data_IF_517037947005
#
_entry.id   IF_517037947005
#
_cell.length_a   1.000
_cell.length_b   1.000
_cell.length_c   1.000
_cell.angle_alpha   90.00
_cell.angle_beta   90.00
_cell.angle_gamma   90.00
#
_symmetry.space_group_name_H-M   'P 1'
#
loop_
_entity.id
_entity.type
_entity.pdbx_description
1 polymer ?
#
# COMPACT_ATOMS: atom_id res chain seq x y z
N UNK A 1 32.16 -26.29 -20.08
CA UNK A 1 31.79 -25.19 -19.02
C UNK A 1 30.77 -25.29 -19.28
N UNK A 2 29.96 -25.12 -18.29
CA UNK A 2 28.92 -24.93 -18.03
C UNK A 2 28.23 -23.65 -17.13
N UNK A 3 28.35 -22.59 -18.11
CA UNK A 3 27.49 -21.57 -17.12
C UNK A 3 26.09 -21.54 -16.73
N UNK A 4 26.03 -21.67 -15.66
CA UNK A 4 24.70 -21.75 -15.68
C UNK A 4 24.51 -20.25 -14.62
N UNK A 5 24.08 -19.39 -15.75
CA UNK A 5 23.41 -18.22 -15.27
C UNK A 5 22.23 -18.64 -13.99
N UNK A 6 22.41 -18.69 -12.99
CA UNK A 6 21.02 -18.77 -12.11
C UNK A 6 20.76 -17.26 -12.30
N UNK A 7 19.34 -17.10 -12.74
CA UNK A 7 19.07 -16.37 -13.60
C UNK A 7 18.32 -15.73 -12.12
N UNK A 8 18.92 -14.71 -11.20
CA UNK A 8 18.32 -13.87 -9.70
C UNK A 8 17.31 -13.22 -10.14
N UNK A 9 16.44 -13.85 -10.27
CA UNK A 9 15.10 -13.25 -10.16
C UNK A 9 15.14 -12.79 -8.47
N UNK A 10 15.12 -11.13 -8.93
CA UNK A 10 14.88 -10.39 -7.18
C UNK A 10 13.36 -11.25 -7.09
N UNK A 11 12.82 -11.39 -6.13
CA UNK A 11 11.59 -12.44 -5.93
C UNK A 11 11.02 -10.73 -5.44
N UNK A 12 10.43 -10.08 -6.22
CA UNK A 12 9.97 -8.65 -6.11
C UNK A 12 8.48 -9.23 -4.90
N UNK A 13 8.48 -9.03 -4.04
CA UNK A 13 7.75 -9.28 -2.62
C UNK A 13 6.69 -8.23 -3.29
N UNK A 14 5.79 -8.25 -4.57
CA UNK A 14 4.63 -7.27 -4.53
C UNK A 14 3.59 -7.88 -3.93
N UNK A 15 2.95 -7.17 -3.41
CA UNK A 15 1.83 -7.59 -2.66
C UNK A 15 0.59 -6.34 -3.12
N UNK A 16 -0.41 -6.99 -3.02
CA UNK A 16 -1.35 -6.37 -3.92
C UNK A 16 -2.32 -5.84 -2.49
N UNK A 17 -2.85 -4.53 -2.28
CA UNK A 17 -3.59 -4.16 -1.28
C UNK A 17 -4.55 -3.79 -1.67
N UNK A 18 -5.50 -3.85 -0.79
CA UNK A 18 -7.47 -3.67 -1.17
C UNK A 18 -7.70 -2.42 -0.15
N UNK A 19 -7.31 -1.16 -1.08
CA UNK A 19 -7.57 0.33 -0.21
C UNK A 19 -8.88 0.79 0.00
N UNK A 20 -9.41 1.19 1.13
CA UNK A 20 -11.06 2.04 1.36
C UNK A 20 -10.45 3.02 1.42
N UNK A 21 -11.10 3.78 0.87
CA UNK A 21 -11.38 5.32 1.43
C UNK A 21 -12.35 5.44 2.77
N UNK A 22 -11.21 6.09 3.95
CA UNK A 22 -12.40 6.09 5.26
C UNK A 22 -14.03 6.81 5.05
N UNK A 23 -14.72 6.43 5.58
CA UNK A 23 -16.17 7.18 5.45
C UNK A 23 -16.82 6.78 4.17
N UNK A 24 -16.34 6.17 3.33
CA UNK A 24 -16.99 6.12 1.70
C UNK A 24 -16.58 4.65 1.47
N UNK A 25 -17.19 3.64 1.73
CA UNK A 25 -17.36 1.80 1.22
C UNK A 25 -17.62 1.74 -0.23
N UNK A 26 -17.97 3.05 -0.99
CA UNK A 26 -17.72 2.41 -2.47
C UNK A 26 -16.59 3.25 -3.03
N UNK A 27 -15.96 3.52 -2.38
CA UNK A 27 -14.89 4.09 -3.00
C UNK A 27 -13.69 3.34 -2.51
N UNK A 28 -13.28 1.95 -3.04
CA UNK A 28 -11.99 1.16 -3.06
C UNK A 28 -11.42 1.05 -4.23
N UNK A 29 -9.87 0.76 -4.09
CA UNK A 29 -9.11 0.21 -4.77
C UNK A 29 -7.94 -0.45 -4.65
N UNK A 30 -7.46 -1.16 -5.67
CA UNK A 30 -6.19 -2.22 -5.23
C UNK A 30 -4.73 -1.77 -5.68
N UNK A 31 -4.24 -1.39 -4.88
CA UNK A 31 -2.64 -1.13 -4.72
C UNK A 31 -1.40 -2.07 -5.17
N UNK A 32 -0.98 -2.37 -5.54
CA UNK A 32 0.58 -3.28 -5.68
C UNK A 32 1.74 -2.37 -4.95
N UNK A 33 1.70 -2.38 -3.63
CA UNK A 33 3.13 -2.16 -3.31
C UNK A 33 4.51 -3.47 -3.36
N UNK A 34 5.59 -2.27 -3.33
CA UNK A 34 6.85 -3.44 -3.02
C UNK A 34 7.37 -3.19 -2.11
N UNK A 35 8.51 -3.62 -1.69
CA UNK A 35 10.01 -3.95 -0.56
C UNK A 35 9.70 -2.50 -0.54
N UNK A 36 10.02 -1.77 0.70
CA UNK A 36 10.45 -0.72 1.06
C UNK A 36 9.67 0.36 0.13
N UNK A 37 8.43 0.47 -0.57
CA UNK A 37 7.48 1.62 -0.63
C UNK A 37 7.29 2.19 0.30
N UNK A 38 7.03 3.02 0.11
CA UNK A 38 7.01 4.48 0.78
C UNK A 38 5.63 4.89 1.02
N UNK A 39 5.39 5.57 2.24
CA UNK A 39 3.69 6.14 2.53
C UNK A 39 3.54 7.54 1.38
N UNK A 40 4.31 8.01 1.21
CA UNK A 40 4.18 9.14 0.25
C UNK A 40 4.06 8.82 -1.25
N UNK A 41 4.10 7.44 -2.06
CA UNK A 41 4.00 6.84 -3.11
C UNK A 41 2.78 6.46 -3.17
N UNK A 42 2.17 5.56 -2.22
CA UNK A 42 0.89 5.29 -1.89
C UNK A 42 -0.19 5.92 -1.60
N UNK A 43 0.35 7.73 -0.93
CA UNK A 43 -0.62 8.87 -0.96
C UNK A 43 -0.41 9.36 -2.37
N UNK A 44 0.47 9.24 -3.05
CA UNK A 44 0.50 9.99 -4.46
C UNK A 44 -0.72 9.33 -5.38
N UNK A 45 -0.43 7.52 -5.31
CA UNK A 45 -1.43 6.68 -6.11
C UNK A 45 -2.80 6.86 -5.66
N UNK A 46 -2.70 6.98 -4.16
CA UNK A 46 -4.23 7.40 -4.07
C UNK A 46 -5.03 8.45 -3.78
N UNK A 47 -4.12 9.52 -4.03
CA UNK A 47 -4.48 10.85 -4.88
C UNK A 47 -5.15 10.87 -6.32
N UNK A 48 -4.58 10.01 -7.40
CA UNK A 48 -4.46 9.90 -8.21
C UNK A 48 -5.34 9.45 -8.70
N UNK A 49 -6.15 8.06 -8.41
CA UNK A 49 -6.90 7.40 -8.16
C UNK A 49 -8.81 7.73 -7.68
N UNK A 50 -8.04 8.20 -6.94
CA UNK A 50 -9.25 9.11 -5.91
C UNK A 50 -9.76 10.78 -6.19
N UNK A 51 -8.85 11.15 -7.33
CA UNK A 51 -8.65 12.73 -7.69
C UNK A 51 -9.15 13.45 -6.27
N UNK A 52 -8.19 13.02 -5.34
CA UNK A 52 -8.57 13.63 -3.89
C UNK A 52 -7.00 13.67 -3.10
N UNK A 53 -7.34 15.22 -2.51
CA UNK A 53 -6.30 15.38 -1.69
C UNK A 53 -5.95 14.52 -0.46
N UNK A 54 -4.79 14.30 0.22
CA UNK A 54 -4.40 13.62 1.58
C UNK A 54 -3.50 14.66 2.36
N UNK A 55 -3.83 15.39 3.45
CA UNK A 55 -2.90 16.14 3.67
C UNK A 55 -2.09 15.22 4.90
N UNK A 56 -2.38 14.27 4.78
CA UNK A 56 -1.41 12.97 5.69
C UNK A 56 -2.16 11.78 5.81
N UNK A 57 -1.43 11.27 4.87
CA UNK A 57 -2.10 9.68 4.89
C UNK A 57 -2.14 9.20 5.95
N UNK A 58 -3.33 8.85 6.63
CA UNK A 58 -3.29 7.59 7.32
C UNK A 58 -3.97 6.20 7.36
N UNK A 59 -3.42 5.16 7.07
CA UNK A 59 -3.69 4.20 7.00
C UNK A 59 -4.54 3.30 7.69
N UNK A 60 -5.29 2.27 8.24
CA UNK A 60 -5.67 1.61 9.21
C UNK A 60 -6.22 0.44 8.70
N UNK A 61 -5.69 -0.76 9.47
CA UNK A 61 -5.97 -2.39 9.35
C UNK A 61 -7.73 -2.54 9.87
N UNK A 62 -8.02 -3.55 9.48
CA UNK A 62 -9.56 -3.72 9.84
C UNK A 62 -10.08 -3.56 11.37
N UNK A 63 -9.26 -3.71 12.39
CA UNK A 63 -9.16 -3.60 13.42
C UNK A 63 -9.47 -2.14 14.20
N UNK A 64 -9.22 -1.35 12.87
CA UNK A 64 -8.38 0.00 13.83
C UNK A 64 -7.22 0.55 13.89
N UNK A 65 -6.42 -0.08 13.87
CA UNK A 65 -5.12 -0.18 14.18
C UNK A 65 -3.79 0.34 13.08
N UNK A 66 -3.55 1.40 13.10
CA UNK A 66 -2.80 2.56 12.42
C UNK A 66 -1.74 1.79 12.10
N UNK A 67 -1.35 1.82 10.73
CA UNK A 67 -0.17 1.35 9.72
C UNK A 67 0.80 2.05 9.78
N UNK A 68 2.02 1.95 10.28
CA UNK A 68 3.39 2.48 10.23
C UNK A 68 4.20 2.39 9.07
N UNK A 69 4.80 3.47 8.28
CA UNK A 69 5.64 2.85 7.31
C UNK A 69 6.43 1.84 7.33
N UNK A 70 7.31 1.08 8.65
CA UNK A 70 7.99 -0.17 8.50
C UNK A 70 6.79 -0.88 8.97
N UNK A 71 5.74 -1.08 9.22
CA UNK A 71 4.74 -2.23 8.76
C UNK A 71 4.32 -2.38 7.60
N UNK A 72 4.52 -1.92 6.83
CA UNK A 72 4.18 -2.12 5.33
C UNK A 72 5.44 -3.29 4.84
N UNK A 73 6.50 -3.55 5.30
CA UNK A 73 7.40 -5.02 4.94
C UNK A 73 7.06 -5.66 5.41
N UNK A 74 5.51 -5.49 7.05
CA UNK A 74 5.15 -6.77 7.06
C UNK A 74 4.07 -7.31 6.79
N UNK A 75 3.28 -6.26 6.19
CA UNK A 75 1.89 -6.89 5.31
C UNK A 75 1.98 -7.56 4.53
N UNK A 76 0.57 -8.44 4.46
CA UNK A 76 0.70 -9.84 3.85
C UNK A 76 -0.42 -9.74 2.10
N UNK A 77 0.22 -10.22 1.09
CA UNK A 77 -0.75 -9.98 0.04
C UNK A 77 -2.21 -10.50 0.42
N UNK A 78 -2.81 -9.36 -0.33
CA UNK A 78 -4.23 -9.42 -0.01
C UNK A 78 -4.83 -8.79 1.03
N UNK A 79 -3.89 -7.74 2.01
CA UNK A 79 -4.25 -7.10 3.16
C UNK A 79 -5.28 -6.19 2.72
N UNK A 80 -6.41 -6.16 3.71
CA UNK A 80 -7.27 -4.81 3.42
C UNK A 80 -6.85 -3.62 4.13
N UNK A 81 -6.91 -2.33 4.08
CA UNK A 81 -6.77 -0.96 4.83
C UNK A 81 -7.70 -0.22 4.36
N UNK A 82 -7.21 0.73 5.10
CA UNK A 82 -8.32 2.20 5.53
C UNK A 82 -7.58 3.30 5.16
N UNK A 83 -7.91 4.03 4.36
CA UNK A 83 -7.30 5.45 4.21
C UNK A 83 -7.63 6.70 4.28
N UNK A 84 -7.23 7.33 5.08
CA UNK A 84 -7.83 8.45 6.19
C UNK A 84 -6.90 9.51 5.65
N UNK A 85 -7.87 11.10 5.39
CA UNK A 85 -6.74 11.94 5.10
C UNK A 85 -6.11 12.69 5.77
N UNK A 86 -6.39 12.06 7.43
CA UNK A 86 -5.81 13.47 8.40
C UNK A 86 -6.52 14.32 8.54
N UNK A 87 -6.60 14.96 10.14
CA UNK A 87 -7.34 16.25 9.86
C UNK A 87 -6.34 17.17 10.00
N UNK A 88 -6.49 18.26 8.84
CA UNK A 88 -5.62 19.97 9.36
C UNK A 88 -6.01 20.27 10.59
#
# INVERSE_FOLDING_TARGET
MDQYYDDYQPTTNNKDLKIYRNGNSNLCCTLTIRDNTKFNEIRKSLQQKWDTQFNRLRLFNQEGVEITEDDLDYIKNGTVLFASKGKS
#
